data_IF_674223978059
#
_entry.id   IF_674223978059
#
_cell.length_a   1.000
_cell.length_b   1.000
_cell.length_c   1.000
_cell.angle_alpha   90.00
_cell.angle_beta   90.00
_cell.angle_gamma   90.00
#
_symmetry.space_group_name_H-M   'P 1'
#
loop_
_entity.id
_entity.type
_entity.pdbx_description
1 polymer ?
#
# COMPACT_ATOMS: atom_id res chain seq x y z
N UNK A 1 -3.59 17.79 -5.42
CA UNK A 1 -4.13 18.19 -6.70
C UNK A 1 -5.59 19.00 -6.77
N UNK A 2 -5.42 19.92 -7.50
CA UNK A 2 -6.92 20.89 -7.35
C UNK A 2 -7.59 21.16 -6.14
N UNK A 3 -6.70 21.63 -4.76
CA UNK A 3 -6.54 21.89 -4.16
C UNK A 3 -7.01 20.73 -3.32
N UNK A 4 -7.00 19.62 -3.09
CA UNK A 4 -7.19 18.47 -2.07
C UNK A 4 -5.97 16.86 -1.82
N UNK A 5 -5.84 17.36 -0.74
CA UNK A 5 -4.82 16.21 -0.62
C UNK A 5 -4.73 15.14 -1.29
N UNK A 6 -3.74 13.98 -1.22
CA UNK A 6 -3.55 12.50 -1.73
C UNK A 6 -4.16 11.97 -0.66
N UNK A 7 -3.88 12.29 0.93
CA UNK A 7 -4.04 11.83 2.07
C UNK A 7 -5.74 11.93 2.21
N UNK A 8 -6.57 13.28 1.98
CA UNK A 8 -8.17 13.59 1.95
C UNK A 8 -8.82 12.15 1.00
N UNK A 9 -7.92 12.66 -0.61
CA UNK A 9 -8.37 11.85 -1.63
C UNK A 9 -8.71 10.27 -1.22
N UNK A 10 -7.66 9.39 -1.03
CA UNK A 10 -7.30 8.44 -0.42
C UNK A 10 -8.53 7.67 0.83
N UNK A 11 -8.67 8.95 1.68
CA UNK A 11 -9.68 8.30 2.78
C UNK A 11 -10.75 8.64 2.42
N UNK A 12 -11.11 9.60 1.69
CA UNK A 12 -12.64 9.49 0.76
C UNK A 12 -12.94 8.11 -0.09
N UNK A 13 -11.94 7.56 -0.74
CA UNK A 13 -11.85 6.76 -1.81
C UNK A 13 -11.94 5.50 -0.52
N UNK A 14 -11.36 5.19 0.42
CA UNK A 14 -11.96 4.01 1.00
C UNK A 14 -12.60 4.21 1.50
N UNK A 15 -13.79 5.22 2.60
CA UNK A 15 -15.00 5.66 2.73
C UNK A 15 -15.95 5.21 2.09
N UNK A 16 -16.03 5.46 0.85
CA UNK A 16 -16.70 5.70 -0.23
C UNK A 16 -17.20 3.97 -0.71
N UNK A 17 -15.64 3.09 -0.56
CA UNK A 17 -15.43 1.72 -0.77
C UNK A 17 -15.99 0.97 0.44
N UNK A 18 -16.70 1.29 1.16
CA UNK A 18 -17.26 1.18 2.29
C UNK A 18 -16.62 0.25 3.39
N UNK A 19 -15.01 0.61 3.45
CA UNK A 19 -14.48 0.20 4.34
C UNK A 19 -14.41 1.27 6.14
N UNK A 20 -15.04 0.01 7.20
CA UNK A 20 -15.36 0.52 8.11
C UNK A 20 -14.52 1.05 9.24
N UNK A 21 -13.23 1.25 9.13
CA UNK A 21 -12.50 1.81 10.10
C UNK A 21 -11.03 1.97 9.22
N UNK A 22 -10.46 3.49 9.10
CA UNK A 22 -9.59 3.80 8.56
C UNK A 22 -8.46 4.48 9.39
N UNK A 23 -7.24 3.87 9.62
CA UNK A 23 -6.02 4.23 10.28
C UNK A 23 -5.10 4.59 9.10
N UNK A 24 -4.77 6.22 9.48
CA UNK A 24 -3.84 7.05 9.03
C UNK A 24 -2.23 7.05 9.74
N UNK A 25 -1.45 5.61 9.59
CA UNK A 25 0.20 6.09 9.82
C UNK A 25 0.88 7.00 9.81
N UNK A 26 1.30 7.94 10.71
CA UNK A 26 2.05 9.18 10.11
C UNK A 26 3.54 9.04 11.29
N UNK A 27 4.67 10.04 10.98
CA UNK A 27 5.77 10.30 11.08
C UNK A 27 6.28 11.61 11.34
N UNK A 28 6.49 11.58 10.07
CA UNK A 28 7.17 13.37 10.24
C UNK A 28 5.47 14.53 10.47
N UNK A 29 5.87 15.51 10.91
CA UNK A 29 4.61 16.37 11.20
C UNK A 29 3.37 15.33 11.79
N UNK A 30 3.52 15.20 12.29
CA UNK A 30 2.44 13.80 13.08
C UNK A 30 1.28 15.12 12.99
N UNK A 31 1.52 16.06 14.08
CA UNK A 31 0.56 17.03 14.12
C UNK A 31 -0.41 17.74 13.05
N UNK A 32 0.29 17.72 12.08
CA UNK A 32 -0.21 18.63 10.66
C UNK A 32 -1.47 17.56 10.14
N UNK A 33 -0.87 16.01 9.84
CA UNK A 33 -1.21 15.32 9.58
C UNK A 33 -2.62 14.69 9.96
N UNK A 34 -2.59 14.51 11.70
CA UNK A 34 -4.22 14.56 12.55
C UNK A 34 -4.67 15.36 12.35
N UNK A 35 -4.56 16.81 12.27
CA UNK A 35 -5.00 17.97 12.12
C UNK A 35 -6.02 17.70 11.12
N UNK A 36 -5.53 17.63 9.51
CA UNK A 36 -5.64 17.71 8.58
C UNK A 36 -6.99 16.11 8.22
N UNK A 37 -6.79 15.04 9.07
CA UNK A 37 -7.67 13.95 9.31
C UNK A 37 -8.72 14.28 9.87
N UNK A 38 -8.69 15.19 11.03
CA UNK A 38 -9.87 15.33 12.16
C UNK A 38 -10.68 16.01 10.98
N UNK A 39 -10.21 17.19 10.18
CA UNK A 39 -11.15 18.40 9.53
C UNK A 39 -11.91 17.36 8.61
N UNK A 40 -11.77 16.43 8.04
CA UNK A 40 -12.69 15.22 7.42
C UNK A 40 -13.71 15.57 7.90
N UNK A 41 -13.94 15.25 9.38
CA UNK A 41 -15.16 14.82 10.51
C UNK A 41 -16.09 13.44 9.67
N UNK A 42 -14.79 12.93 9.50
CA UNK A 42 -15.51 11.40 9.52
C UNK A 42 -14.65 10.39 10.48
N UNK A 43 -15.88 9.80 11.20
CA UNK A 43 -15.42 9.28 12.99
C UNK A 43 -14.80 7.69 12.26
N UNK A 44 -15.05 7.34 11.52
CA UNK A 44 -14.60 6.36 11.35
C UNK A 44 -12.53 5.88 10.82
N UNK A 45 -12.07 7.56 10.90
CA UNK A 45 -10.50 7.73 10.39
C UNK A 45 -9.94 7.85 12.11
N UNK A 46 -8.65 7.58 11.61
CA UNK A 46 -8.22 7.47 13.54
C UNK A 46 -6.44 7.78 12.98
N UNK A 47 -5.91 8.65 13.49
CA UNK A 47 -4.46 8.31 13.32
C UNK A 47 -3.64 7.97 14.11
N UNK A 48 -2.13 6.74 13.97
CA UNK A 48 -1.70 6.59 14.96
C UNK A 48 -0.11 6.92 14.02
N UNK A 49 0.71 7.44 15.69
CA UNK A 49 2.10 8.12 15.22
C UNK A 49 3.07 6.48 14.95
N UNK A 50 3.61 6.79 14.21
CA UNK A 50 5.21 5.56 14.56
C UNK A 50 6.21 6.56 14.97
N UNK A 51 6.17 6.51 15.88
CA UNK A 51 7.48 7.36 16.80
C UNK A 51 9.12 6.85 16.01
N UNK A 52 9.12 6.11 15.65
CA UNK A 52 10.71 5.33 14.77
C UNK A 52 10.47 5.91 13.04
N UNK A 53 10.01 6.74 12.52
CA UNK A 53 9.51 7.04 11.52
C UNK A 53 10.84 7.71 10.32
N UNK A 54 12.00 8.39 10.98
CA UNK A 54 13.33 8.75 11.06
C UNK A 54 14.56 7.77 11.46
N UNK A 55 14.55 6.49 11.96
CA UNK A 55 15.28 5.41 11.99
C UNK A 55 15.12 4.36 11.37
N UNK A 56 13.87 3.98 11.29
CA UNK A 56 12.75 2.77 10.84
C UNK A 56 12.65 3.17 9.28
N UNK A 57 12.87 2.02 8.30
CA UNK A 57 11.97 1.98 7.35
C UNK A 57 10.35 2.24 7.28
N UNK A 58 9.42 2.10 6.13
CA UNK A 58 8.32 2.12 6.12
C UNK A 58 7.56 0.68 6.99
N UNK A 59 8.43 -0.14 7.12
CA UNK A 59 7.67 -1.32 6.87
C UNK A 59 6.80 -1.53 8.75
N UNK A 60 7.50 -0.77 9.78
CA UNK A 60 7.44 -0.30 10.91
C UNK A 60 5.89 0.39 11.02
N UNK A 61 5.41 0.91 10.12
CA UNK A 61 4.15 1.55 9.98
C UNK A 61 3.18 0.99 9.69
N UNK A 62 3.57 -0.68 8.89
CA UNK A 62 2.56 -1.32 8.20
C UNK A 62 2.29 -2.43 9.38
N UNK A 63 3.64 -2.55 10.23
CA UNK A 63 3.64 -3.26 11.73
C UNK A 63 2.27 -2.81 12.54
N UNK A 64 2.74 -1.42 12.63
CA UNK A 64 1.75 -1.06 13.40
C UNK A 64 0.13 -0.91 13.20
N UNK A 65 0.36 -0.54 12.01
CA UNK A 65 -1.13 -0.88 11.69
C UNK A 65 -1.87 -2.18 12.02
N UNK A 66 -1.29 -3.55 11.00
CA UNK A 66 -1.43 -4.64 11.41
C UNK A 66 -1.53 -5.82 13.12
N UNK A 67 -1.40 -3.81 13.68
CA UNK A 67 -1.55 -4.65 15.19
C UNK A 67 -2.48 -4.17 15.88
N UNK A 68 -2.60 -2.55 15.52
CA UNK A 68 -4.11 -2.01 15.77
C UNK A 68 -5.47 -1.89 15.13
N UNK A 69 -5.35 -2.39 13.68
CA UNK A 69 -6.64 -2.56 13.61
C UNK A 69 -7.31 -3.70 13.76
N UNK A 70 -8.54 -3.53 13.58
CA UNK A 70 -9.78 -4.29 14.11
C UNK A 70 -9.91 -5.76 13.38
N UNK A 71 -10.35 -6.44 13.75
CA UNK A 71 -10.15 -7.73 13.26
C UNK A 71 -10.89 -7.96 12.01
N UNK A 72 -10.09 -8.69 11.01
CA UNK A 72 -11.07 -8.73 9.43
C UNK A 72 -9.48 -8.36 8.35
N UNK A 73 -10.11 -8.31 7.37
CA UNK A 73 -8.45 -8.02 6.33
C UNK A 73 -8.41 -6.72 6.60
N UNK A 74 -7.27 -6.66 6.00
CA UNK A 74 -6.42 -4.93 6.14
C UNK A 74 -6.09 -4.38 4.65
N UNK A 75 -6.11 -3.43 4.11
CA UNK A 75 -6.16 -2.93 3.05
C UNK A 75 -4.94 -1.76 3.49
N UNK A 76 -3.82 -1.84 3.18
CA UNK A 76 -2.38 -1.45 2.95
C UNK A 76 -2.53 -0.07 1.67
N UNK A 77 -2.67 1.41 1.95
CA UNK A 77 -2.57 2.20 0.51
C UNK A 77 -1.26 3.00 0.91
N UNK A 78 -0.60 3.08 -0.02
CA UNK A 78 0.55 4.27 0.09
C UNK A 78 0.31 5.65 0.08
N UNK A 79 1.05 6.49 0.82
CA UNK A 79 0.63 7.77 1.22
C UNK A 79 1.09 8.59 -0.06
N UNK A 80 1.93 8.55 -1.13
CA UNK A 80 2.03 9.31 -2.19
C UNK A 80 1.22 8.83 -3.62
N UNK A 81 0.94 7.80 -3.22
CA UNK A 81 -0.41 7.41 -5.04
C UNK A 81 -1.39 7.62 -4.93
N UNK A 82 -1.82 8.67 -6.20
CA UNK A 82 -3.31 9.10 -6.30
C UNK A 82 -3.53 7.73 -7.49
N UNK A 83 -4.97 7.17 -7.36
CA UNK A 83 -5.48 6.37 -7.98
C UNK A 83 -7.12 6.49 -7.86
N UNK A 84 -7.75 5.63 -8.95
CA UNK A 84 -9.22 6.08 -9.60
C UNK A 84 -9.76 4.46 -8.25
N UNK A 85 -11.30 4.43 -8.43
CA UNK A 85 -11.89 3.74 -7.80
C UNK A 85 -11.57 2.45 -7.83
N UNK A 86 -11.74 1.74 -9.27
CA UNK A 86 -11.12 0.53 -10.19
C UNK A 86 -9.91 0.13 -9.41
N UNK A 87 -8.90 1.08 -9.26
CA UNK A 87 -7.26 0.41 -8.59
C UNK A 87 -7.60 0.12 -7.27
N UNK A 88 -8.32 0.81 -6.53
CA UNK A 88 -8.78 0.09 -5.40
C UNK A 88 -9.61 -1.26 -4.90
N UNK A 89 -10.37 -1.16 -6.41
CA UNK A 89 -11.54 -2.46 -6.08
C UNK A 89 -11.26 -3.29 -6.75
N UNK A 90 -9.63 -3.97 -7.49
CA UNK A 90 -9.08 -4.38 -7.77
C UNK A 90 -8.47 -5.50 -7.00
N UNK A 91 -8.30 -5.46 -5.74
CA UNK A 91 -7.95 -5.61 -4.52
C UNK A 91 -8.87 -6.37 -3.58
N UNK A 92 -10.18 -5.99 -4.31
CA UNK A 92 -11.40 -6.58 -3.22
C UNK A 92 -12.14 -7.39 -3.71
N UNK A 93 -11.69 -8.08 -5.30
CA UNK A 93 -11.85 -9.22 -5.86
C UNK A 93 -11.91 -10.35 -5.05
N UNK A 94 -13.20 -11.07 -5.19
CA UNK A 94 -13.29 -12.36 -4.17
C UNK A 94 -12.68 -13.47 -5.25
N UNK A 95 -11.40 -13.54 -4.44
CA UNK A 95 -10.84 -14.86 -5.05
C UNK A 95 -10.01 -15.73 -3.81
N UNK A 96 -9.83 -16.61 -3.69
CA UNK A 96 -9.03 -16.95 -2.23
C UNK A 96 -7.51 -16.93 -2.80
N UNK A 97 -6.69 -16.43 -1.75
CA UNK A 97 -5.20 -15.91 -1.21
C UNK A 97 -5.50 -15.10 0.23
N UNK A 98 -4.29 -14.92 0.35
CA UNK A 98 -4.20 -14.18 1.85
C UNK A 98 -3.14 -12.95 1.70
N UNK A 99 -2.61 -12.34 0.83
CA UNK A 99 -1.58 -11.64 0.37
C UNK A 99 -2.52 -10.95 -1.15
N UNK A 100 -3.11 -9.89 -1.25
CA UNK A 100 -3.58 -9.50 -2.71
C UNK A 100 -2.85 -7.77 -3.11
N UNK A 101 -2.57 -7.77 -4.28
CA UNK A 101 -1.15 -6.75 -4.25
C UNK A 101 -2.19 -6.07 -6.17
N UNK A 102 -2.26 -5.03 -6.26
CA UNK A 102 -2.36 -4.14 -7.47
C UNK A 102 -1.26 -4.17 -7.82
N UNK A 103 -1.01 -4.93 -9.18
CA UNK A 103 -0.21 -4.72 -9.80
C UNK A 103 -0.62 -4.30 -11.34
N UNK A 104 0.12 -2.89 -12.19
CA UNK A 104 -0.26 -2.67 -13.02
C UNK A 104 0.96 -3.13 -14.27
N UNK A 105 0.43 -3.31 -15.45
CA UNK A 105 1.02 -3.61 -16.76
C UNK A 105 2.56 -2.16 -16.87
N UNK A 106 3.37 -2.19 -16.54
CA UNK A 106 4.02 -0.69 -17.29
C UNK A 106 5.17 -1.22 -17.45
N UNK A 107 5.68 0.16 -18.07
CA UNK A 107 7.35 -0.12 -18.57
C UNK A 107 8.52 -0.89 -17.82
N UNK A 108 9.22 -1.38 -17.97
CA UNK A 108 10.60 -1.91 -16.65
C UNK A 108 10.75 -0.20 -16.56
N UNK A 109 11.47 0.06 -15.35
CA UNK A 109 11.44 0.57 -14.57
C UNK A 109 12.80 0.48 -13.08
N UNK A 110 13.80 0.91 -13.13
CA UNK A 110 14.86 0.37 -12.14
C UNK A 110 14.34 0.50 -10.84
N UNK A 111 13.41 1.38 -10.70
CA UNK A 111 12.96 2.05 -9.45
C UNK A 111 11.55 1.33 -9.40
N UNK A 112 11.06 1.06 -10.30
CA UNK A 112 9.78 0.22 -9.55
C UNK A 112 9.81 -0.77 -9.14
N UNK A 113 8.99 -0.93 -8.05
CA UNK A 113 8.69 -2.39 -7.05
C UNK A 113 7.81 -3.54 -8.03
N UNK A 114 9.23 -4.43 -9.05
CA UNK A 114 8.66 -5.40 -9.28
C UNK A 114 8.11 -6.18 -9.09
N UNK A 115 6.97 -6.91 -9.28
CA UNK A 115 6.16 -8.12 -9.15
C UNK A 115 6.92 -9.45 -10.68
N UNK A 116 7.12 -10.19 -9.65
CA UNK A 116 6.75 -11.67 -10.52
C UNK A 116 5.98 -12.76 -10.09
N UNK A 117 5.32 -13.06 -11.38
CA UNK A 117 3.95 -14.02 -11.20
C UNK A 117 4.30 -15.36 -11.56
N UNK A 118 3.01 -16.30 -11.67
CA UNK A 118 3.09 -17.46 -12.19
C UNK A 118 1.71 -17.50 -12.20
N UNK A 119 0.92 -17.04 -13.89
CA UNK A 119 -0.91 -16.90 -13.77
C UNK A 119 -0.88 -15.68 -12.84
N UNK A 120 -1.51 -16.09 -11.66
CA UNK A 120 -2.19 -14.69 -10.86
C UNK A 120 -1.23 -14.89 -9.48
N UNK A 121 -0.66 -16.42 -9.47
CA UNK A 121 0.31 -16.01 -8.03
C UNK A 121 1.45 -15.36 -8.33
N UNK A 122 1.66 -14.34 -7.07
CA UNK A 122 3.02 -13.21 -6.98
C UNK A 122 4.12 -14.61 -6.87
N UNK A 123 5.48 -15.01 -7.13
CA UNK A 123 6.61 -15.54 -6.95
C UNK A 123 7.10 -14.87 -5.92
N UNK A 124 7.43 -13.82 -6.48
CA UNK A 124 8.81 -12.56 -5.67
C UNK A 124 8.21 -11.06 -5.58
N UNK A 125 8.68 -10.43 -5.22
CA UNK A 125 8.43 -8.71 -4.77
C UNK A 125 9.75 -8.47 -4.56
N UNK A 126 10.06 -7.49 -5.30
CA UNK A 126 11.29 -6.75 -5.28
C UNK A 126 11.79 -5.52 -6.44
N UNK A 127 12.68 -4.82 -6.33
CA UNK A 127 13.34 -3.55 -7.07
C UNK A 127 14.39 -4.39 -7.86
N UNK A 128 15.07 -4.87 -7.21
CA UNK A 128 16.05 -5.85 -7.74
C UNK A 128 15.63 -6.98 -8.98
N UNK A 129 14.12 -7.48 -9.16
CA UNK A 129 14.08 -8.38 -10.00
C UNK A 129 14.83 -8.12 -11.39
N UNK A 130 15.23 -9.44 -12.16
CA UNK A 130 15.46 -9.40 -13.21
C UNK A 130 14.00 -9.46 -14.21
N UNK A 131 14.50 -8.43 -15.75
CA UNK A 131 13.89 -7.78 -16.36
C UNK A 131 12.86 -9.07 -17.04
N UNK A 132 13.73 -10.26 -16.80
CA UNK A 132 12.62 -11.35 -17.29
C UNK A 132 12.01 -12.26 -16.96
N UNK A 133 11.88 -11.61 -15.33
CA UNK A 133 10.67 -12.13 -14.35
C UNK A 133 9.51 -10.89 -13.92
N UNK A 134 9.97 -9.79 -14.85
CA UNK A 134 9.20 -8.89 -14.82
C UNK A 134 7.56 -9.25 -15.28
N UNK A 135 6.51 -9.13 -14.21
CA UNK A 135 5.17 -9.25 -14.11
C UNK A 135 4.09 -8.52 -14.31
N UNK A 136 4.90 -7.13 -13.81
CA UNK A 136 4.39 -6.31 -13.62
C UNK A 136 5.01 -5.20 -12.39
N UNK A 137 4.33 -4.03 -11.78
CA UNK A 137 4.29 -3.46 -11.18
C UNK A 137 3.56 -3.24 -10.10
N UNK A 138 4.28 -3.46 -8.80
CA UNK A 138 3.23 -3.64 -7.63
C UNK A 138 2.70 -1.64 -7.21
N UNK A 139 1.68 -1.22 -7.21
CA UNK A 139 1.28 -0.09 -7.16
C UNK A 139 1.13 0.71 -5.75
N UNK A 140 1.42 -0.02 -4.83
CA UNK A 140 1.49 0.62 -3.41
C UNK A 140 0.19 0.51 -2.45
N UNK A 141 -0.95 -0.12 -3.40
CA UNK A 141 -2.18 -1.09 -3.11
C UNK A 141 -2.27 -2.57 -2.48
N UNK A 142 -2.93 -2.99 -1.32
CA UNK A 142 -2.76 -4.15 -0.78
C UNK A 142 -3.98 -4.65 0.18
N UNK A 143 -3.88 -5.92 -0.06
CA UNK A 143 -5.03 -6.49 0.88
C UNK A 143 -4.51 -7.84 1.50
N UNK A 144 -4.83 -7.62 3.45
CA UNK A 144 -3.57 -8.65 3.60
C UNK A 144 -5.29 -9.27 4.38
N UNK A 145 -5.08 -10.58 4.45
CA UNK A 145 -6.32 -11.49 5.19
C UNK A 145 -5.79 -11.45 6.84
N UNK A 146 -6.51 -12.02 8.01
CA UNK A 146 -6.04 -12.21 8.84
C UNK A 146 -5.14 -13.03 9.36
N UNK A 147 -4.39 -13.98 8.41
CA UNK A 147 -3.24 -14.84 8.80
C UNK A 147 -2.23 -14.11 7.86
N UNK A 148 -2.27 -13.25 6.75
CA UNK A 148 -1.12 -12.53 6.12
C UNK A 148 -0.95 -11.68 7.24
N UNK A 149 -1.51 -10.60 7.84
CA UNK A 149 -1.28 -10.27 9.09
C UNK A 149 -1.01 -10.41 10.04
N UNK A 150 -1.27 -11.74 10.40
CA UNK A 150 -0.38 -12.34 12.18
C UNK A 150 1.22 -12.59 11.31
N UNK A 151 1.46 -13.10 10.34
CA UNK A 151 2.74 -13.62 9.63
C UNK A 151 3.47 -12.17 9.38
N UNK A 152 2.76 -11.12 8.89
CA UNK A 152 3.31 -10.03 8.63
C UNK A 152 4.31 -9.28 10.40
N UNK A 153 2.86 -9.44 10.78
CA UNK A 153 3.77 -8.73 12.58
C UNK A 153 4.98 -9.77 13.14
N UNK A 154 4.64 -11.29 12.74
CA UNK A 154 5.73 -11.93 13.29
C UNK A 154 6.98 -12.09 12.62
N UNK A 155 6.92 -11.59 11.22
CA UNK A 155 8.12 -11.75 10.28
C UNK A 155 8.79 -9.84 10.45
N UNK A 156 7.90 -8.87 11.14
CA UNK A 156 8.58 -8.05 11.32
C UNK A 156 9.16 -7.79 12.30
N UNK A 157 8.77 -8.32 13.77
CA UNK A 157 9.22 -8.77 14.90
C UNK A 157 10.55 -8.79 14.96
N UNK A 158 10.78 -10.19 14.51
CA UNK A 158 11.85 -10.84 13.83
C UNK A 158 12.84 -10.30 13.55
N UNK A 159 12.38 -9.55 12.39
CA UNK A 159 13.24 -8.23 11.67
C UNK A 159 14.15 -7.56 12.71
N UNK A 160 12.83 -6.65 13.29
CA UNK A 160 13.11 -5.95 14.26
C UNK A 160 14.43 -6.59 15.55
N UNK A 161 14.14 -7.84 16.29
CA UNK A 161 14.90 -8.53 17.00
C UNK A 161 16.36 -8.46 16.40
N UNK A 162 16.49 -8.71 15.18
CA UNK A 162 18.30 -8.74 14.52
C UNK A 162 18.47 -7.48 13.46
N UNK A 163 18.14 -6.39 13.94
CA UNK A 163 18.15 -5.08 13.67
C UNK A 163 17.92 -4.61 12.21
N UNK A 164 17.47 -5.48 11.56
CA UNK A 164 17.22 -5.40 10.30
C UNK A 164 15.77 -4.04 10.16
N UNK A 165 16.40 -3.03 10.36
CA UNK A 165 15.57 -1.94 10.82
C UNK A 165 15.00 -1.15 9.28
N UNK A 166 16.15 -1.43 8.19
CA UNK A 166 15.97 -0.48 6.63
C UNK A 166 15.23 -1.15 5.63
N UNK A 167 14.88 -2.68 5.84
CA UNK A 167 13.73 -3.16 4.81
C UNK A 167 12.37 -2.13 4.65
N UNK A 168 12.22 -2.22 3.96
CA UNK A 168 11.08 -2.28 3.25
C UNK A 168 9.61 -3.19 3.38
N UNK A 169 8.57 -2.66 4.02
CA UNK A 169 7.54 -3.62 4.17
C UNK A 169 7.26 -4.77 2.81
N UNK A 170 7.55 -4.22 1.63
CA UNK A 170 7.83 -5.07 0.80
C UNK A 170 8.23 -6.22 0.46
N UNK A 171 9.90 -5.95 1.41
CA UNK A 171 10.70 -6.99 1.33
C UNK A 171 10.06 -8.11 2.81
N UNK A 172 8.87 -7.71 3.42
CA UNK A 172 8.07 -8.80 4.18
C UNK A 172 7.03 -9.33 3.38
N UNK A 173 6.72 -8.61 2.62
CA UNK A 173 5.60 -9.43 1.64
C UNK A 173 6.58 -10.24 0.57
N UNK A 174 7.47 -10.27 0.05
CA UNK A 174 8.56 -11.21 -0.96
C UNK A 174 8.48 -12.23 0.11
N UNK A 175 8.98 -11.90 1.39
CA UNK A 175 9.24 -13.36 2.63
C UNK A 175 7.57 -13.98 2.66
N UNK A 176 6.62 -12.81 2.83
CA UNK A 176 5.47 -13.61 2.35
C UNK A 176 4.86 -14.53 1.09
N UNK A 177 5.60 -14.32 0.34
CA UNK A 177 4.48 -14.92 -1.07
C UNK A 177 5.75 -16.90 -1.02
N UNK A 178 6.68 -16.96 -0.21
CA UNK A 178 7.33 -18.53 0.29
C UNK A 178 6.63 -19.00 0.99
N UNK A 179 4.95 -18.75 1.87
CA UNK A 179 4.39 -19.50 2.46
C UNK A 179 2.79 -19.21 2.65
N UNK A 180 2.65 -17.76 1.78
CA UNK A 180 1.01 -17.92 1.50
C UNK A 180 0.76 -17.65 0.28
N UNK A 181 -0.42 -17.55 -0.01
CA UNK A 181 -0.98 -17.33 -1.29
C UNK A 181 -1.05 -15.77 -1.64
N UNK A 182 0.22 -15.33 -2.58
CA UNK A 182 -0.32 -13.86 -2.48
C UNK A 182 -0.31 -14.03 -4.33
N UNK A 183 -1.56 -12.98 -4.55
CA UNK A 183 -2.13 -12.98 -5.49
C UNK A 183 -1.80 -11.55 -6.35
N UNK A 184 -1.37 -11.09 -7.64
CA UNK A 184 -1.80 -10.09 -8.37
C UNK A 184 -3.33 -9.60 -8.64
N UNK A 185 -3.19 -8.42 -8.78
CA UNK A 185 -4.76 -7.89 -9.11
C UNK A 185 -4.66 -6.96 -9.93
N UNK A 186 -4.91 -6.63 -11.52
CA UNK A 186 -5.00 -6.10 -12.53
C UNK A 186 -5.06 -5.12 -12.19
N UNK A 187 -4.62 -3.84 -12.21
CA UNK A 187 -4.90 -2.70 -12.50
C UNK A 187 -4.56 -1.93 -13.74
N UNK A 188 -5.54 -1.43 -14.50
CA UNK A 188 -5.20 -0.51 -15.23
C UNK A 188 -4.23 0.79 -15.30
N UNK A 189 -3.31 0.77 -16.42
CA UNK A 189 -1.75 1.93 -16.34
C UNK A 189 -2.23 3.02 -16.14
N UNK A 190 -3.20 3.23 -16.79
CA UNK A 190 -3.95 5.07 -16.38
C UNK A 190 -5.08 5.22 -15.12
N UNK A 191 -5.29 3.88 -14.22
CA UNK A 191 -5.92 4.34 -13.16
C UNK A 191 -5.49 4.37 -11.97
N UNK A 192 -4.16 4.79 -11.78
CA UNK A 192 -2.76 5.30 -10.69
C UNK A 192 -1.17 6.02 -11.22
N UNK A 193 -1.15 6.77 -10.15
CA UNK A 193 0.52 7.08 -10.48
C UNK A 193 0.96 7.21 -8.89
N UNK A 194 2.40 7.08 -8.68
CA UNK A 194 3.15 7.52 -8.04
C UNK A 194 3.64 9.13 -7.77
N UNK A 195 3.56 9.58 -6.83
CA UNK A 195 4.36 11.00 -6.65
C UNK A 195 5.41 11.13 -5.82
N UNK A 196 6.58 11.20 -6.37
CA UNK A 196 8.10 11.30 -6.06
C UNK A 196 8.38 12.65 -6.22
N UNK A 197 8.07 13.22 -7.53
CA UNK A 197 9.09 14.40 -8.03
C UNK A 197 7.38 15.15 -8.47
N UNK A 198 8.19 16.70 -8.98
CA UNK A 198 7.22 17.97 -9.44
C UNK A 198 7.11 17.21 -11.08
N UNK A 199 7.73 15.78 -11.68
CA UNK A 199 7.52 15.46 -12.85
C UNK A 199 6.14 14.86 -12.64
N UNK A 200 5.96 14.23 -11.63
CA UNK A 200 4.90 13.00 -11.62
C UNK A 200 3.43 13.95 -11.68
N UNK A 201 3.30 14.88 -10.85
CA UNK A 201 2.14 15.87 -11.33
C UNK A 201 1.48 15.56 -12.56
N UNK A 202 2.04 15.79 -13.58
CA UNK A 202 0.81 16.21 -15.27
C UNK A 202 0.24 14.66 -14.87
N UNK A 203 0.89 13.60 -14.78
CA UNK A 203 0.33 12.05 -14.56
C UNK A 203 -0.91 11.98 -13.40
N UNK A 204 -0.49 12.57 -12.45
CA UNK A 204 -1.49 12.38 -10.95
C UNK A 204 -2.40 13.04 -11.63
N UNK A 205 -2.64 14.36 -12.28
CA UNK A 205 -3.54 15.16 -12.38
C UNK A 205 -4.39 14.66 -13.28
N UNK A 206 -4.10 13.98 -14.40
CA UNK A 206 -4.39 13.06 -15.32
C UNK A 206 -5.88 11.92 -14.88
N UNK A 207 -4.55 11.50 -13.66
CA UNK A 207 -5.69 10.35 -12.92
C UNK A 207 -6.61 10.97 -12.12
N UNK A 208 -6.23 12.00 -11.70
CA UNK A 208 -7.18 13.10 -10.39
C UNK A 208 -8.69 13.48 -11.19
N UNK A 209 -8.65 13.54 -12.58
CA UNK A 209 -9.52 14.10 -13.74
C UNK A 209 -10.44 13.08 -14.17
N UNK A 210 -9.67 11.52 -13.64
CA UNK A 210 -10.97 10.62 -13.76
C UNK A 210 -11.94 10.16 -12.83
N UNK A 211 -11.60 10.32 -11.36
CA UNK A 211 -11.91 10.42 -9.86
C UNK A 211 -13.02 11.18 -10.44
N UNK A 212 -14.29 10.37 -9.58
CA UNK A 212 -15.71 11.32 -10.31
C UNK A 212 -15.64 12.11 -8.71
#
# INVERSE_FOLDING_TARGET
>A
IDGVSLLERSIRHLHRAGVSSITVVSGHRAEEVERATRGLGLEAVTTLQNERYDVWNNFYSVELACSEAPAGDLVVVNGDVIYIESALAAVFEPTAGDLFLGVADEEFDDEAMKVSTHGRVVQQLGKTLPRASFGGEFIGISRLSPAARRWYVSFSSWARSRGLTGIYYEDIYDGLCGGLTAVACDVARDAWAEIDEHADLDQAQRVAARAP
#
